data_IF_423304343102
#
_entry.id   IF_423304343102
#
_cell.length_a   1.000
_cell.length_b   1.000
_cell.length_c   1.000
_cell.angle_alpha   90.00
_cell.angle_beta   90.00
_cell.angle_gamma   90.00
#
_symmetry.space_group_name_H-M   'P 1'
#
loop_
_entity.id
_entity.type
_entity.pdbx_description
1 polymer ?
#
# COMPACT_ATOMS: atom_id res chain seq x y z
N UNK A 1 -29.77 0.72 -7.57
CA UNK A 1 -28.35 1.97 -6.62
C UNK A 1 -27.74 0.67 -5.76
N UNK A 2 -26.77 0.00 -6.67
CA UNK A 2 -25.29 -0.95 -6.13
C UNK A 2 -23.70 0.01 -6.90
N UNK A 3 -22.85 -0.18 -6.19
CA UNK A 3 -21.53 -0.08 -6.87
C UNK A 3 -21.27 1.32 -6.60
N UNK A 4 -21.35 2.31 -5.37
CA UNK A 4 -20.49 3.45 -5.04
C UNK A 4 -20.08 3.96 -3.87
N UNK A 5 -20.19 2.60 -3.05
CA UNK A 5 -19.16 2.55 -1.86
C UNK A 5 -17.67 1.15 -2.30
N UNK A 6 -16.93 1.43 -3.26
CA UNK A 6 -15.33 0.78 -3.79
C UNK A 6 -14.74 1.39 -2.52
N UNK A 7 -14.93 0.88 -1.21
CA UNK A 7 -13.99 1.53 -0.21
C UNK A 7 -12.65 1.37 -0.39
N UNK A 8 -12.05 2.11 -1.26
CA UNK A 8 -10.60 1.84 -1.71
C UNK A 8 -9.84 1.95 -0.26
N UNK A 9 -9.37 1.01 -0.24
CA UNK A 9 -8.68 0.66 1.01
C UNK A 9 -7.07 0.78 0.86
N UNK A 10 -6.51 1.84 1.53
CA UNK A 10 -5.20 2.12 1.17
C UNK A 10 -4.41 1.08 2.26
N UNK A 11 -3.43 -0.13 1.63
CA UNK A 11 -2.24 -0.75 2.31
C UNK A 11 -0.91 -0.43 2.39
N UNK A 12 -0.26 -0.19 3.41
CA UNK A 12 0.84 0.28 4.12
C UNK A 12 1.76 -1.09 3.45
N UNK A 13 2.44 -1.46 2.73
CA UNK A 13 3.25 -2.41 2.43
C UNK A 13 4.95 -2.26 3.08
N UNK A 14 5.41 -2.93 3.99
CA UNK A 14 7.16 -2.82 4.27
C UNK A 14 7.54 -4.72 3.39
N UNK A 15 8.44 -4.42 2.86
CA UNK A 15 9.55 -5.33 2.44
C UNK A 15 10.87 -4.67 3.03
N UNK A 16 11.55 -5.59 4.24
CA UNK A 16 12.50 -5.79 4.90
C UNK A 16 13.91 -6.18 4.20
N UNK A 17 15.26 -6.00 4.12
CA UNK A 17 16.46 -6.57 3.37
C UNK A 17 16.01 -8.47 3.32
N UNK A 18 15.57 -9.02 4.18
CA UNK A 18 15.52 -10.38 3.96
C UNK A 18 14.02 -10.89 2.95
N UNK A 19 14.14 -10.33 2.32
CA UNK A 19 12.56 -10.35 1.56
C UNK A 19 11.57 -10.34 1.93
N UNK A 20 10.89 -10.08 3.21
CA UNK A 20 9.94 -10.43 3.57
C UNK A 20 8.25 -9.31 2.90
N UNK A 21 7.50 -9.67 2.97
CA UNK A 21 6.41 -8.17 2.91
C UNK A 21 5.55 -8.49 4.07
N UNK A 22 5.23 -7.64 4.50
CA UNK A 22 4.44 -7.77 5.70
C UNK A 22 3.70 -6.13 5.31
N UNK A 23 1.74 -6.61 5.52
CA UNK A 23 1.19 -5.80 5.72
C UNK A 23 1.20 -4.43 7.35
N UNK A 24 1.39 -3.69 6.99
CA UNK A 24 2.08 -2.83 8.07
C UNK A 24 0.96 -2.25 8.75
N UNK A 25 0.04 -1.56 8.08
CA UNK A 25 -1.44 -0.72 8.33
C UNK A 25 -2.02 -0.72 6.78
N UNK A 26 -4.03 -0.63 7.24
CA UNK A 26 -4.82 -0.47 5.87
C UNK A 26 -5.41 1.11 6.71
N UNK A 27 -5.70 1.55 5.66
CA UNK A 27 -6.29 3.06 5.63
C UNK A 27 -7.21 3.23 4.97
N UNK A 28 -8.29 4.25 5.26
CA UNK A 28 -9.48 4.37 4.82
C UNK A 28 -9.22 5.38 4.23
N UNK A 29 -8.17 6.35 3.98
CA UNK A 29 -7.75 7.59 3.28
C UNK A 29 -6.02 7.35 2.89
N UNK A 30 -6.35 7.68 1.56
CA UNK A 30 -4.91 8.06 0.97
C UNK A 30 -3.99 8.82 1.70
N UNK A 31 -4.31 10.10 2.56
CA UNK A 31 -3.37 11.10 2.91
C UNK A 31 -2.92 10.55 4.59
N UNK A 32 -3.64 9.99 5.33
CA UNK A 32 -3.06 8.81 6.16
C UNK A 32 -2.18 7.63 5.76
N UNK A 33 -2.42 6.90 4.45
CA UNK A 33 -1.25 6.00 3.99
C UNK A 33 0.09 6.65 3.05
N UNK A 34 -0.19 7.84 3.27
CA UNK A 34 1.04 8.28 2.81
C UNK A 34 1.94 9.03 3.49
N UNK A 35 1.08 9.44 4.50
CA UNK A 35 1.92 10.15 5.71
C UNK A 35 2.48 9.15 6.82
N UNK A 36 2.36 8.17 6.57
CA UNK A 36 2.58 7.05 7.16
C UNK A 36 3.56 6.54 6.60
N UNK A 37 3.14 6.03 5.26
CA UNK A 37 4.47 5.61 4.41
C UNK A 37 5.90 6.58 4.30
N UNK A 38 5.63 8.00 4.47
CA UNK A 38 6.72 8.64 4.33
C UNK A 38 7.33 8.38 5.61
N UNK A 39 6.49 8.69 7.04
CA UNK A 39 7.56 8.44 8.17
C UNK A 39 8.03 6.91 8.18
N UNK A 40 7.58 6.00 7.82
CA UNK A 40 8.42 5.21 7.68
C UNK A 40 9.59 4.99 6.97
N UNK A 41 9.08 5.29 5.84
CA UNK A 41 10.68 5.48 4.65
C UNK A 41 11.32 6.41 5.17
N UNK A 42 11.17 7.13 6.00
CA UNK A 42 12.72 8.26 6.76
C UNK A 42 13.23 7.84 8.24
N UNK A 43 12.49 6.58 8.35
CA UNK A 43 12.77 5.65 9.43
C UNK A 43 14.31 4.53 8.99
N UNK A 44 13.93 4.05 7.92
CA UNK A 44 14.60 2.83 7.65
C UNK A 44 15.97 3.18 6.69
N UNK A 45 17.01 2.44 7.15
CA UNK A 45 18.08 2.53 5.90
C UNK A 45 18.20 1.49 4.63
N UNK A 46 17.27 0.35 5.49
CA UNK A 46 17.21 -0.93 4.42
C UNK A 46 15.61 -1.40 3.95
N UNK A 47 14.21 -0.59 4.33
CA UNK A 47 13.58 -1.23 4.50
C UNK A 47 12.57 -0.07 3.44
N UNK A 48 12.07 -0.76 2.58
CA UNK A 48 10.91 -0.51 1.59
C UNK A 48 9.73 -0.39 1.68
N UNK A 49 9.00 1.25 2.20
CA UNK A 49 7.76 1.00 2.46
C UNK A 49 6.63 1.51 1.26
N UNK A 50 6.03 1.10 0.83
CA UNK A 50 4.67 1.63 -0.27
C UNK A 50 3.41 1.32 -0.01
N UNK A 51 2.27 2.11 -0.40
CA UNK A 51 1.23 2.16 0.04
C UNK A 51 0.62 1.61 -1.84
N UNK A 52 -0.34 0.38 -1.49
CA UNK A 52 -1.25 0.04 -2.54
C UNK A 52 -2.53 0.19 -2.26
N UNK A 53 -3.48 0.40 -3.31
CA UNK A 53 -5.18 0.56 -3.39
C UNK A 53 -5.60 -1.11 -3.21
N UNK A 54 -6.14 -1.63 -2.28
CA UNK A 54 -6.84 -2.50 -2.45
C UNK A 54 -8.18 -1.80 -2.22
N UNK A 55 -8.52 -1.96 -3.43
CA UNK A 55 -10.12 -1.89 -4.18
C UNK A 55 -10.70 -3.52 -3.53
N UNK A 56 -11.91 -3.48 -2.78
CA UNK A 56 -12.19 -4.56 -2.51
C UNK A 56 -12.18 -5.76 -3.55
N UNK A 57 -12.54 -5.29 -5.12
CA UNK A 57 -12.45 -6.03 -5.73
C UNK A 57 -11.35 -6.33 -6.64
N UNK A 58 -9.93 -5.90 -6.40
CA UNK A 58 -8.96 -6.22 -7.53
C UNK A 58 -7.33 -6.56 -6.92
N UNK A 59 -7.42 -8.35 -7.58
CA UNK A 59 -6.61 -8.92 -7.36
C UNK A 59 -5.52 -8.86 -8.56
N UNK A 60 -5.66 -7.39 -9.59
CA UNK A 60 -5.54 -8.03 -10.36
C UNK A 60 -5.19 -7.09 -11.74
N UNK A 61 -5.26 -5.91 -11.19
CA UNK A 61 -4.45 -4.50 -11.99
C UNK A 61 -2.86 -3.80 -11.49
N UNK A 62 -1.88 -4.58 -11.28
CA UNK A 62 -0.47 -3.87 -11.18
C UNK A 62 -0.07 -5.01 -12.14
N UNK A 63 -0.24 -5.10 -13.68
CA UNK A 63 1.00 -5.20 -14.56
C UNK A 63 1.36 -4.23 -15.39
N UNK A 64 2.31 -3.53 -14.54
CA UNK A 64 3.12 -2.51 -15.67
C UNK A 64 4.03 -2.43 -14.57
N UNK A 65 5.43 -2.62 -15.59
CA UNK A 65 5.99 -2.52 -16.65
C UNK A 65 7.24 -2.82 -17.01
N UNK A 66 7.58 -3.70 -17.87
CA UNK A 66 8.87 -4.37 -18.19
C UNK A 66 9.54 -3.29 -19.26
N UNK A 67 10.79 -2.71 -18.98
CA UNK A 67 11.60 -2.22 -20.00
C UNK A 67 13.22 -3.32 -19.69
#
# INVERSE_FOLDING_TARGET
>A
MNAMEETLRWVLWRLDDNGNRFVVAAFARRDEAEAAARAFAAHGHKQTYWVETAADGDTAADRTGGV
#
